data_IF_873758987011
#
_entry.id   IF_873758987011
#
_cell.length_a   1.000
_cell.length_b   1.000
_cell.length_c   1.000
_cell.angle_alpha   90.00
_cell.angle_beta   90.00
_cell.angle_gamma   90.00
#
_symmetry.space_group_name_H-M   'P 1'
#
loop_
_entity.id
_entity.type
_entity.pdbx_description
1 polymer ?
#
# COMPACT_ATOMS: atom_id res chain seq x y z
N UNK A 1 0.08 11.11 -8.70
CA UNK A 1 -1.14 10.43 -9.97
C UNK A 1 -1.00 11.35 -11.14
N UNK A 2 -0.93 12.16 -10.99
CA UNK A 2 -1.41 12.80 -12.16
C UNK A 2 -0.32 13.29 -13.02
N UNK A 3 1.08 13.76 -12.42
CA UNK A 3 2.35 14.21 -13.18
C UNK A 3 2.77 12.70 -14.02
N UNK A 4 2.88 11.85 -13.17
CA UNK A 4 3.08 9.99 -13.68
C UNK A 4 2.25 9.56 -14.86
N UNK A 5 1.17 10.22 -14.93
CA UNK A 5 0.30 9.62 -16.02
C UNK A 5 0.23 10.59 -17.06
N UNK A 6 0.32 11.73 -16.83
CA UNK A 6 0.82 12.73 -18.06
C UNK A 6 2.24 12.28 -18.61
N UNK A 7 3.62 11.96 -17.87
CA UNK A 7 4.78 11.61 -17.93
C UNK A 7 4.58 10.16 -19.22
N UNK A 8 3.72 9.46 -18.82
CA UNK A 8 3.28 7.86 -19.47
C UNK A 8 3.11 8.27 -20.49
N UNK A 9 1.63 8.84 -20.86
CA UNK A 9 1.51 9.33 -21.74
C UNK A 9 2.34 10.11 -22.80
N UNK A 10 3.23 10.92 -22.53
CA UNK A 10 4.09 11.55 -23.36
C UNK A 10 5.20 10.99 -23.68
N UNK A 11 5.96 10.31 -22.75
CA UNK A 11 6.85 9.00 -23.34
C UNK A 11 6.69 7.74 -23.58
N UNK A 12 5.51 7.19 -23.47
CA UNK A 12 5.05 5.50 -24.00
C UNK A 12 5.88 4.60 -22.97
N UNK A 13 6.09 4.85 -21.90
CA UNK A 13 6.62 4.25 -21.25
C UNK A 13 6.34 3.98 -19.55
N UNK A 14 6.76 3.52 -19.16
CA UNK A 14 6.23 3.24 -17.43
C UNK A 14 6.62 4.33 -16.35
N UNK A 15 6.80 4.69 -15.83
CA UNK A 15 6.69 5.76 -14.63
C UNK A 15 7.47 4.89 -13.22
N UNK A 16 8.18 5.05 -12.85
CA UNK A 16 8.36 4.29 -11.55
C UNK A 16 8.51 5.68 -10.69
N UNK A 17 8.00 6.38 -9.46
CA UNK A 17 8.35 6.89 -8.45
C UNK A 17 9.56 6.24 -7.63
N UNK A 18 10.31 7.21 -6.94
CA UNK A 18 11.21 6.79 -5.80
C UNK A 18 10.18 6.10 -4.59
N UNK A 19 8.93 6.22 -4.34
CA UNK A 19 8.16 5.46 -3.28
C UNK A 19 7.62 4.16 -3.91
N UNK A 20 7.48 4.03 -5.14
CA UNK A 20 6.90 2.89 -5.54
C UNK A 20 8.36 2.39 -5.36
N UNK A 21 9.40 2.31 -6.25
CA UNK A 21 10.23 1.51 -5.98
C UNK A 21 10.61 0.94 -4.83
N UNK A 22 10.89 2.23 -3.54
CA UNK A 22 11.14 1.50 -1.95
C UNK A 22 9.86 0.69 -1.94
N UNK A 23 8.85 0.93 -2.04
CA UNK A 23 7.84 -0.42 -1.63
C UNK A 23 7.81 -1.58 -2.58
N UNK A 24 8.48 -1.44 -3.63
CA UNK A 24 8.95 -2.91 -4.44
C UNK A 24 10.19 -3.54 -3.35
N UNK A 25 11.63 -2.52 -3.47
CA UNK A 25 12.58 -3.38 -2.83
C UNK A 25 11.90 -3.71 -1.30
N UNK A 26 11.21 -2.84 -0.98
CA UNK A 26 10.55 -3.48 0.54
C UNK A 26 9.97 -5.29 0.01
N UNK A 27 8.90 -4.92 -0.77
CA UNK A 27 8.26 -6.24 -1.20
C UNK A 27 9.26 -7.36 -1.03
N UNK A 28 10.30 -7.63 -2.18
CA UNK A 28 11.17 -8.41 -2.07
C UNK A 28 11.48 -8.74 -0.83
N UNK A 29 12.21 -8.15 0.27
CA UNK A 29 13.00 -8.27 0.80
C UNK A 29 11.90 -8.72 2.07
N UNK A 30 10.58 -8.73 2.11
CA UNK A 30 9.68 -9.05 3.46
C UNK A 30 9.71 -10.49 3.15
N UNK A 31 10.31 -10.68 3.83
CA UNK A 31 10.59 -12.27 4.68
C UNK A 31 9.50 -12.90 5.28
N UNK A 32 9.36 -12.45 6.51
CA UNK A 32 8.74 -12.31 7.44
C UNK A 32 6.96 -12.18 7.68
N UNK A 33 6.00 -12.71 8.11
CA UNK A 33 4.70 -12.40 7.94
C UNK A 33 4.44 -11.31 7.71
N UNK A 34 4.80 -10.61 9.40
CA UNK A 34 4.59 -9.20 9.71
C UNK A 34 4.83 -7.76 8.53
N UNK A 35 6.63 -8.43 8.61
CA UNK A 35 6.92 -7.46 7.41
C UNK A 35 6.12 -7.65 5.38
N UNK A 36 5.48 -8.72 5.45
CA UNK A 36 4.69 -9.00 3.79
C UNK A 36 3.52 -8.06 4.47
N UNK A 37 2.84 -7.97 5.93
CA UNK A 37 1.75 -6.91 5.74
C UNK A 37 1.57 -5.80 6.03
N UNK A 38 2.54 -5.37 6.31
CA UNK A 38 3.53 -4.00 6.57
C UNK A 38 3.54 -3.19 5.07
N UNK A 39 4.04 -4.01 4.09
CA UNK A 39 4.63 -3.59 2.89
C UNK A 39 3.36 -3.26 1.97
N UNK A 40 2.54 -4.64 2.33
CA UNK A 40 0.66 -4.89 1.76
C UNK A 40 -0.21 -3.40 2.60
N UNK A 41 0.39 -2.84 3.30
CA UNK A 41 -0.56 -1.95 4.45
C UNK A 41 0.22 -0.72 3.32
N UNK A 42 1.32 -0.74 3.31
CA UNK A 42 2.03 0.84 2.92
C UNK A 42 1.89 0.71 1.57
N UNK A 43 1.75 -0.37 0.79
CA UNK A 43 1.11 0.07 -1.29
C UNK A 43 -0.32 0.19 -1.43
N UNK A 44 -1.05 -0.52 0.01
CA UNK A 44 -2.51 -0.08 -0.32
C UNK A 44 -2.79 1.64 0.25
N UNK A 45 -2.48 2.08 0.24
CA UNK A 45 -1.94 3.43 1.26
C UNK A 45 -1.44 4.17 0.04
N UNK A 46 -0.74 4.40 -0.21
CA UNK A 46 0.21 5.04 -1.30
C UNK A 46 -0.80 4.65 -2.39
N UNK A 47 -1.38 3.77 -2.98
CA UNK A 47 -2.10 3.48 -4.67
C UNK A 47 -3.48 4.25 -3.90
N UNK A 48 -4.31 4.03 -3.14
CA UNK A 48 -5.57 4.78 -2.41
C UNK A 48 -5.72 6.31 -3.14
N UNK A 49 -5.11 7.39 -2.60
CA UNK A 49 -4.95 8.40 -3.32
C UNK A 49 -4.74 8.70 -4.88
N UNK A 50 -4.16 7.47 -5.33
CA UNK A 50 -3.62 7.36 -6.81
C UNK A 50 -4.19 7.10 -7.76
N UNK A 51 -5.73 6.09 -6.86
CA UNK A 51 -6.78 5.55 -7.77
C UNK A 51 -7.68 7.21 -8.89
N UNK A 52 -7.15 7.21 -9.65
CA UNK A 52 -7.68 8.36 -10.35
C UNK A 52 -8.35 7.66 -11.82
N UNK A 53 -9.33 8.03 -12.06
CA UNK A 53 -10.95 7.81 -12.99
C UNK A 53 -9.99 7.31 -14.16
N UNK A 54 -9.73 5.75 -14.42
CA UNK A 54 -9.72 4.66 -15.51
C UNK A 54 -10.83 4.61 -15.95
N UNK A 55 -11.10 5.99 -16.74
CA UNK A 55 -12.35 6.04 -17.68
C UNK A 55 -12.45 7.34 -18.99
N UNK A 56 -10.96 7.21 -19.58
CA UNK A 56 -11.12 7.68 -20.76
C UNK A 56 -11.32 6.22 -21.72
N UNK A 57 -11.26 4.86 -21.32
CA UNK A 57 -11.62 3.67 -21.91
C UNK A 57 -12.90 3.23 -21.41
N UNK A 58 -13.36 3.26 -20.19
CA UNK A 58 -14.36 2.69 -19.36
C UNK A 58 -15.57 3.58 -20.07
N UNK A 59 -15.44 4.96 -20.23
CA UNK A 59 -16.79 5.74 -20.63
C UNK A 59 -17.21 5.77 -21.97
N UNK A 60 -15.87 5.19 -23.00
CA UNK A 60 -16.27 4.89 -24.12
C UNK A 60 -16.72 3.40 -24.82
N UNK A 61 -16.88 2.60 -23.62
CA UNK A 61 -17.23 1.29 -23.87
C UNK A 61 -19.37 1.35 -23.37
N UNK A 62 -19.46 2.26 -22.62
CA UNK A 62 -20.58 2.91 -22.40
C UNK A 62 -21.75 3.70 -23.35
N UNK A 63 -21.61 3.64 -24.78
CA UNK A 63 -22.33 4.02 -25.73
C UNK A 63 -23.18 5.05 -25.10
N UNK A 64 -22.69 6.32 -25.33
CA UNK A 64 -23.22 7.72 -25.85
C UNK A 64 -24.54 8.19 -24.83
N UNK A 65 -25.61 7.43 -24.08
CA UNK A 65 -27.05 7.55 -23.58
C UNK A 65 -26.94 7.13 -22.00
N UNK A 66 -26.36 7.83 -21.01
CA UNK A 66 -26.90 7.27 -19.81
C UNK A 66 -25.60 7.04 -18.82
N UNK A 67 -24.25 7.12 -19.79
CA UNK A 67 -23.51 6.73 -18.13
C UNK A 67 -22.98 7.75 -17.41
N UNK A 68 -23.34 8.68 -17.27
CA UNK A 68 -22.99 10.13 -15.98
C UNK A 68 -23.74 9.15 -14.80
N UNK A 69 -22.32 9.03 -14.27
CA UNK A 69 -22.04 7.84 -12.79
C UNK A 69 -21.64 6.97 -12.90
N UNK A 70 -21.27 5.76 -13.65
CA UNK A 70 -20.87 4.65 -14.09
C UNK A 70 -19.31 4.54 -13.68
N UNK A 71 -18.40 5.49 -14.13
CA UNK A 71 -17.04 5.72 -13.87
C UNK A 71 -17.17 5.94 -12.21
N UNK A 72 -17.98 7.17 -11.64
CA UNK A 72 -17.54 7.42 -10.16
C UNK A 72 -17.84 6.75 -9.70
N UNK A 73 -19.08 5.75 -9.68
CA UNK A 73 -19.67 4.51 -8.92
C UNK A 73 -18.68 3.66 -8.69
N UNK A 74 -17.81 3.10 -10.27
CA UNK A 74 -16.50 2.06 -10.01
C UNK A 74 -15.79 2.45 -8.85
N UNK A 75 -14.53 4.01 -9.49
CA UNK A 75 -14.03 4.31 -8.57
C UNK A 75 -14.37 4.64 -7.04
N UNK A 76 -15.40 4.83 -6.90
CA UNK A 76 -15.94 4.88 -5.27
C UNK A 76 -15.92 2.83 -4.91
N UNK A 77 -16.13 2.64 -5.31
CA UNK A 77 -15.91 1.12 -5.14
C UNK A 77 -14.52 -0.21 -4.75
N UNK A 78 -13.93 0.68 -6.00
CA UNK A 78 -12.47 0.32 -5.82
C UNK A 78 -11.61 1.08 -4.47
N UNK A 79 -12.15 2.30 -3.95
CA UNK A 79 -11.59 2.93 -2.70
C UNK A 79 -12.56 2.41 -1.58
N UNK A 80 -13.42 1.91 -1.00
CA UNK A 80 -14.42 1.34 -0.35
C UNK A 80 -13.65 -0.19 -0.31
N UNK A 81 -12.99 -0.87 -1.40
CA UNK A 81 -12.43 -2.49 -1.85
C UNK A 81 -10.66 -1.90 -0.75
N UNK A 82 -10.03 -1.20 -1.38
CA UNK A 82 -9.32 -0.73 -0.48
C UNK A 82 -8.75 -0.20 0.81
N UNK A 83 -10.11 -0.13 1.34
CA UNK A 83 -10.29 0.47 2.90
C UNK A 83 -10.62 -0.42 3.33
N UNK A 84 -11.50 -1.49 2.91
CA UNK A 84 -11.92 -2.99 3.16
C UNK A 84 -10.49 -3.68 3.58
N UNK A 85 -9.99 -3.58 2.59
CA UNK A 85 -8.14 -4.50 2.80
C UNK A 85 -7.50 -4.02 3.89
N UNK A 86 -7.15 -2.08 3.91
CA UNK A 86 -6.51 -1.87 4.87
C UNK A 86 -6.73 -2.44 6.62
N UNK A 87 -8.41 -2.49 6.39
CA UNK A 87 -8.93 -2.28 8.13
C UNK A 87 -8.46 -3.64 8.06
N UNK A 88 -8.48 -4.77 7.05
CA UNK A 88 -8.60 -6.59 7.70
C UNK A 88 -6.99 -6.26 7.57
N UNK A 89 -5.76 -6.01 7.10
CA UNK A 89 -4.27 -5.83 7.02
C UNK A 89 -4.38 -4.94 8.40
N UNK A 90 -4.65 -3.79 8.95
CA UNK A 90 -4.08 -3.62 10.44
C UNK A 90 -4.68 -4.54 11.57
N UNK A 91 -5.58 -5.24 11.54
CA UNK A 91 -6.18 -5.88 12.40
C UNK A 91 -5.17 -7.18 12.24
N UNK A 92 -4.96 -7.79 11.09
CA UNK A 92 -3.36 -8.97 11.23
C UNK A 92 -2.61 -8.31 11.53
N UNK A 93 -1.78 -7.42 11.55
CA UNK A 93 -1.00 -6.46 12.40
C UNK A 93 -0.74 -6.36 13.73
N UNK A 94 -2.26 -5.74 14.03
CA UNK A 94 -2.53 -5.74 15.26
C UNK A 94 -2.55 -7.20 16.05
N UNK A 95 -3.28 -8.37 15.74
CA UNK A 95 -2.81 -9.14 16.24
C UNK A 95 -1.51 -9.51 16.47
N UNK A 96 -0.02 -9.77 15.56
CA UNK A 96 1.21 -9.85 15.80
C UNK A 96 1.77 -8.61 16.83
N UNK A 97 1.00 -7.62 16.97
CA UNK A 97 1.58 -6.92 17.90
C UNK A 97 1.35 -7.71 19.58
N UNK A 98 0.39 -7.77 19.61
CA UNK A 98 -0.45 -8.24 21.06
C UNK A 98 0.76 -9.25 21.28
N UNK A 99 1.26 -10.35 20.25
CA UNK A 99 2.45 -11.26 20.42
C UNK A 99 3.90 -11.11 20.59
N UNK A 100 3.94 -9.53 20.08
CA UNK A 100 5.41 -9.02 20.57
C UNK A 100 5.35 -8.75 21.80
N UNK A 101 4.46 -7.85 22.20
CA UNK A 101 4.10 -7.44 23.68
C UNK A 101 4.59 -8.18 24.78
N UNK A 102 3.97 -9.69 24.24
CA UNK A 102 4.20 -10.63 25.35
C UNK A 102 5.47 -11.10 25.56
N UNK A 103 6.19 -11.08 24.10
CA UNK A 103 7.53 -12.10 24.69
C UNK A 103 8.52 -10.39 25.07
N UNK A 104 8.21 -9.15 24.61
CA UNK A 104 8.62 -8.40 25.64
C UNK A 104 8.53 -8.08 26.81
N UNK A 105 7.66 -8.05 26.96
CA UNK A 105 7.25 -8.65 28.58
C UNK A 105 7.82 -9.37 29.68
N UNK A 106 8.08 -10.46 28.76
CA UNK A 106 9.17 -11.58 29.11
C UNK A 106 10.36 -11.13 29.24
N UNK A 107 11.16 -10.82 28.18
CA UNK A 107 12.29 -10.00 28.18
C UNK A 107 12.26 -8.95 29.70
N UNK A 108 11.91 -7.62 29.34
CA UNK A 108 11.53 -6.77 30.48
C UNK A 108 12.08 -7.09 31.63
N UNK A 109 10.84 -9.07 32.39
CA UNK A 109 11.45 -9.07 33.54
C UNK A 109 12.39 -9.83 33.50
N UNK A 110 12.92 -9.99 32.82
CA UNK A 110 14.89 -10.78 32.17
C UNK A 110 15.86 -9.67 33.04
N UNK A 111 16.62 -9.66 33.98
CA UNK A 111 17.27 -8.52 33.90
C UNK A 111 18.67 -8.65 32.93
N UNK A 112 18.51 -8.94 31.83
CA UNK A 112 18.66 -8.77 30.10
C UNK A 112 18.84 -7.41 30.14
N UNK A 113 20.21 -6.68 29.39
CA UNK A 113 20.22 -5.44 28.97
C UNK A 113 19.37 -5.64 27.50
N UNK A 114 18.59 -4.53 26.98
CA UNK A 114 18.13 -4.49 25.65
C UNK A 114 18.74 -3.80 25.00
N UNK A 115 19.59 -3.60 24.04
CA UNK A 115 20.06 -2.74 22.92
C UNK A 115 19.32 -2.72 21.52
N UNK A 116 19.29 -1.96 20.72
CA UNK A 116 18.96 -1.43 19.31
C UNK A 116 20.38 -0.75 18.66
N UNK A 117 20.61 -0.91 17.46
CA UNK A 117 21.17 -0.48 16.55
C UNK A 117 20.58 0.76 15.53
N UNK A 118 21.05 1.35 15.16
CA UNK A 118 20.29 2.43 14.15
C UNK A 118 21.04 2.94 13.26
N UNK A 119 20.89 2.96 11.62
CA UNK A 119 21.78 3.35 10.36
C UNK A 119 21.17 3.99 9.45
N UNK A 120 21.41 3.96 8.24
CA UNK A 120 20.84 3.71 7.08
C UNK A 120 21.67 2.57 6.79
N UNK A 121 21.06 2.15 5.67
CA UNK A 121 21.39 0.23 4.70
C UNK A 121 22.48 0.40 4.43
N UNK A 122 23.01 -0.16 4.65
CA UNK A 122 25.21 -0.23 3.94
C UNK A 122 25.93 0.67 5.19
N UNK A 123 25.46 0.89 6.45
CA UNK A 123 26.27 1.54 7.80
C UNK A 123 27.20 0.65 8.25
#
# INVERSE_FOLDING_TARGET
GIQIRNLEKILDMEIIDRTSLILDIFANRAKSREGKLQVELARLRYEKPRIVGGSTQLSKQAGGIGSRGLGEKKLELDRRTIDKRIKNVERSIEGLRKQREIQKNKRKKSNLKTVALIGYTNA
#
